data_IF_569037694654
#
_entry.id   IF_569037694654
#
_cell.length_a   1.000
_cell.length_b   1.000
_cell.length_c   1.000
_cell.angle_alpha   90.00
_cell.angle_beta   90.00
_cell.angle_gamma   90.00
#
_symmetry.space_group_name_H-M   'P 1'
#
loop_
_entity.id
_entity.type
_entity.pdbx_description
1 polymer ?
#
# COMPACT_ATOMS: atom_id res chain seq x y z
N UNK A 1 6.04 11.09 -15.84
CA UNK A 1 7.24 11.25 -14.84
C UNK A 1 8.10 12.03 -15.38
N UNK A 2 8.68 11.85 -16.47
CA UNK A 2 9.77 12.63 -17.29
C UNK A 2 9.62 13.87 -17.24
N UNK A 3 8.21 14.21 -18.34
CA UNK A 3 7.96 15.54 -17.91
C UNK A 3 7.48 16.39 -16.99
N UNK A 4 7.30 15.85 -16.14
CA UNK A 4 7.37 16.68 -14.68
C UNK A 4 8.46 16.99 -14.22
N UNK A 5 9.45 16.02 -14.37
CA UNK A 5 10.77 16.63 -13.70
C UNK A 5 11.35 17.33 -14.34
N UNK A 6 11.44 17.69 -15.82
CA UNK A 6 11.54 18.82 -16.68
C UNK A 6 11.36 19.70 -16.55
N UNK A 7 9.30 20.12 -15.80
CA UNK A 7 9.27 21.23 -14.94
C UNK A 7 9.22 21.48 -13.77
N UNK A 8 10.34 21.18 -13.26
CA UNK A 8 11.04 21.65 -12.32
C UNK A 8 10.29 20.80 -11.00
N UNK A 9 9.53 19.64 -11.51
CA UNK A 9 8.23 19.27 -10.08
C UNK A 9 9.17 18.21 -9.15
N UNK A 10 9.95 17.96 -8.77
CA UNK A 10 11.28 17.61 -8.26
C UNK A 10 11.48 17.45 -6.72
N UNK A 11 10.50 17.80 -6.16
CA UNK A 11 9.41 18.13 -4.38
C UNK A 11 10.10 18.82 -3.57
N UNK A 12 10.05 18.45 -2.24
CA UNK A 12 10.38 19.89 -1.09
C UNK A 12 11.42 20.26 -1.43
N UNK A 13 12.42 19.59 -1.76
CA UNK A 13 13.84 20.15 -1.40
C UNK A 13 14.07 21.53 -2.48
N UNK A 14 13.24 21.20 -3.74
CA UNK A 14 13.44 22.30 -4.76
C UNK A 14 12.51 23.16 -4.49
N UNK A 15 11.29 23.28 -3.24
CA UNK A 15 10.74 23.91 -3.32
C UNK A 15 9.05 23.37 -3.61
N UNK A 16 8.98 22.63 -4.24
CA UNK A 16 7.39 22.14 -5.00
C UNK A 16 7.90 20.42 -5.66
N UNK A 17 6.75 19.70 -5.52
CA UNK A 17 6.76 18.51 -6.15
C UNK A 17 5.34 18.28 -6.22
N UNK A 18 4.60 17.03 -5.88
CA UNK A 18 3.13 17.26 -6.26
C UNK A 18 2.11 17.81 -5.29
N UNK A 19 2.69 18.37 -3.69
CA UNK A 19 2.39 19.14 -3.39
C UNK A 19 3.07 20.54 -2.92
N UNK A 20 3.10 21.84 -2.70
CA UNK A 20 3.90 22.90 -2.62
C UNK A 20 2.87 23.99 -2.26
N UNK A 21 3.21 25.38 -2.21
CA UNK A 21 2.74 26.46 -1.16
C UNK A 21 2.83 27.53 -2.42
N UNK A 22 1.88 28.31 -2.42
CA UNK A 22 1.86 29.45 -3.27
C UNK A 22 2.57 30.49 -2.73
N UNK A 23 2.62 31.76 -3.12
CA UNK A 23 3.44 32.98 -2.47
C UNK A 23 2.92 33.51 -1.39
N UNK A 24 1.72 33.38 -1.19
CA UNK A 24 0.89 33.57 -0.19
C UNK A 24 0.63 32.66 1.07
N UNK A 25 1.47 31.37 0.82
CA UNK A 25 1.56 30.44 1.58
C UNK A 25 0.65 29.45 2.12
N UNK A 26 -0.40 29.78 1.24
CA UNK A 26 -1.50 28.95 0.42
C UNK A 26 -1.29 27.00 0.46
N UNK A 27 -1.63 25.87 0.55
CA UNK A 27 -1.58 24.96 0.39
C UNK A 27 -2.24 24.25 -1.38
N UNK A 28 -0.98 24.20 -2.09
CA UNK A 28 -1.43 23.99 -3.36
C UNK A 28 -1.25 22.24 -3.54
N UNK A 29 -1.68 21.77 -4.55
CA UNK A 29 -1.53 20.59 -5.32
C UNK A 29 -1.48 20.09 -6.75
N UNK A 30 -0.47 19.87 -7.13
CA UNK A 30 -0.65 19.75 -8.60
C UNK A 30 -1.79 18.28 -9.26
N UNK A 31 -2.68 19.17 -10.18
CA UNK A 31 -3.26 18.10 -10.72
C UNK A 31 -2.60 17.31 -11.54
N UNK A 32 -2.86 15.81 -11.33
CA UNK A 32 -2.13 14.89 -12.58
C UNK A 32 -2.76 15.14 -14.32
N UNK A 33 -3.94 15.12 -14.34
CA UNK A 33 -4.98 15.53 -15.44
C UNK A 33 -4.48 16.79 -16.40
N UNK A 34 -4.36 17.88 -15.41
CA UNK A 34 -4.36 19.51 -16.62
C UNK A 34 -2.46 19.92 -16.42
N UNK A 35 -1.68 19.26 -15.13
CA UNK A 35 -0.41 19.24 -14.77
C UNK A 35 -0.05 20.98 -13.73
N UNK A 36 -1.58 21.59 -13.35
CA UNK A 36 -1.91 22.80 -12.91
C UNK A 36 -1.94 22.61 -11.25
N UNK A 37 -0.71 23.23 -10.75
CA UNK A 37 -1.23 23.57 -9.30
C UNK A 37 -2.90 24.39 -9.00
N UNK A 38 -3.58 23.44 -8.02
CA UNK A 38 -4.62 24.21 -7.70
C UNK A 38 -5.03 24.31 -6.31
N UNK A 39 -4.96 25.20 -5.66
CA UNK A 39 -5.40 25.29 -4.01
C UNK A 39 -5.80 23.82 -3.73
N UNK A 40 -5.31 23.15 -2.47
CA UNK A 40 -5.86 21.93 -1.92
C UNK A 40 -7.26 21.99 -1.45
N UNK A 41 -7.32 23.34 -1.02
CA UNK A 41 -8.69 23.20 -0.66
C UNK A 41 -10.05 22.92 -1.68
N UNK A 42 -9.37 23.44 -3.18
CA UNK A 42 -10.51 22.92 -3.97
C UNK A 42 -10.67 21.50 -4.58
N UNK A 43 -9.87 20.45 -3.69
CA UNK A 43 -9.98 19.04 -4.03
C UNK A 43 -11.15 18.37 -3.05
N UNK A 44 -12.38 18.34 -3.23
CA UNK A 44 -13.23 16.92 -2.76
C UNK A 44 -12.32 15.64 -2.54
N UNK A 45 -12.37 15.36 -0.91
CA UNK A 45 -12.39 13.79 -0.79
C UNK A 45 -13.37 13.40 -1.27
N UNK A 46 -13.15 12.06 -2.04
CA UNK A 46 -13.62 11.07 -2.55
C UNK A 46 -14.29 10.41 -1.62
N UNK A 47 -15.71 9.73 -1.64
CA UNK A 47 -16.38 9.10 -1.07
C UNK A 47 -14.91 7.40 -0.33
N UNK A 48 -14.99 7.35 0.52
CA UNK A 48 -13.81 6.50 0.81
C UNK A 48 -14.45 5.63 2.82
N UNK A 49 -15.84 5.14 2.25
CA UNK A 49 -16.63 4.91 3.70
C UNK A 49 -16.18 3.21 3.72
N UNK A 50 -15.24 2.72 2.73
CA UNK A 50 -15.00 1.27 3.54
C UNK A 50 -13.91 1.52 3.96
N UNK A 51 -13.44 2.52 4.34
CA UNK A 51 -11.59 3.32 5.45
C UNK A 51 -12.87 3.01 6.43
N UNK A 52 -13.65 3.28 7.05
CA UNK A 52 -14.21 3.70 8.14
C UNK A 52 -14.34 2.20 8.45
N UNK A 53 -14.88 1.31 7.83
CA UNK A 53 -15.27 -0.22 9.05
C UNK A 53 -13.82 -0.83 9.10
N UNK A 54 -12.91 -0.88 7.85
CA UNK A 54 -11.34 -1.46 8.28
C UNK A 54 -10.93 -0.71 9.38
N UNK A 55 -10.92 0.66 9.64
CA UNK A 55 -9.87 1.39 10.59
C UNK A 55 -10.74 0.98 11.96
N UNK A 56 -11.89 1.16 12.18
CA UNK A 56 -12.55 0.81 13.48
C UNK A 56 -12.29 -1.04 13.86
N UNK A 57 -11.93 -1.46 12.46
CA UNK A 57 -11.41 -3.05 12.88
C UNK A 57 -10.03 -2.98 13.82
N UNK A 58 -9.29 -2.60 12.91
CA UNK A 58 -8.27 -2.25 13.54
C UNK A 58 -7.87 -1.69 14.74
N UNK A 59 -8.53 -0.89 14.54
CA UNK A 59 -8.85 0.04 16.41
C UNK A 59 -8.98 -1.27 17.41
N UNK A 60 -9.79 -2.00 16.90
CA UNK A 60 -9.72 -3.08 18.28
C UNK A 60 -9.25 -4.21 18.16
N UNK A 61 -7.88 -4.21 17.21
CA UNK A 61 -6.95 -5.61 17.49
C UNK A 61 -7.85 -6.40 16.11
N UNK A 62 -8.65 -6.01 15.32
CA UNK A 62 -9.36 -6.98 14.82
C UNK A 62 -8.52 -7.16 13.13
N UNK A 63 -7.45 -7.55 12.85
CA UNK A 63 -6.98 -6.79 11.54
C UNK A 63 -7.17 -8.00 10.67
N UNK A 64 -7.34 -9.16 10.81
CA UNK A 64 -7.36 -9.96 9.34
C UNK A 64 -8.90 -9.67 9.13
N UNK A 65 -10.03 -9.46 10.03
CA UNK A 65 -11.63 -9.01 9.71
C UNK A 65 -11.43 -7.92 8.62
N UNK A 66 -10.51 -6.85 8.98
CA UNK A 66 -10.24 -5.47 8.31
C UNK A 66 -9.28 -5.92 7.05
N UNK A 67 -8.56 -6.56 6.94
CA UNK A 67 -8.14 -6.89 5.67
C UNK A 67 -8.76 -7.76 4.71
N UNK A 68 -9.59 -8.44 5.33
CA UNK A 68 -10.80 -8.64 4.52
C UNK A 68 -12.21 -7.91 4.20
N UNK A 69 -12.18 -7.06 5.11
CA UNK A 69 -12.90 -5.93 4.31
C UNK A 69 -12.30 -5.20 3.12
N UNK A 70 -11.19 -5.40 2.91
CA UNK A 70 -10.30 -4.56 2.27
C UNK A 70 -10.19 -5.15 1.10
N UNK A 71 -10.27 -6.51 1.04
CA UNK A 71 -10.02 -7.40 0.02
C UNK A 71 -11.05 -7.50 -0.55
N UNK A 72 -12.64 -7.22 -0.05
CA UNK A 72 -13.80 -7.68 -0.87
C UNK A 72 -14.44 -5.69 -0.82
N UNK A 73 -13.41 -5.03 -0.34
CA UNK A 73 -13.99 -3.64 -0.84
C UNK A 73 -14.68 -3.05 -2.73
N UNK A 74 -15.03 -2.59 -2.64
CA UNK A 74 -15.67 -2.38 -4.14
C UNK A 74 -15.67 -0.69 -4.19
N UNK A 75 -15.61 -0.74 -5.64
CA UNK A 75 -15.33 1.08 -6.58
C UNK A 75 -14.17 1.53 -6.93
N UNK A 76 -14.00 2.31 -7.68
CA UNK A 76 -12.85 2.60 -7.80
C UNK A 76 -11.45 2.87 -7.23
N UNK A 77 -12.10 3.41 -5.85
CA UNK A 77 -10.78 3.42 -5.28
C UNK A 77 -10.28 2.29 -4.36
N UNK A 78 -11.12 1.59 -3.97
CA UNK A 78 -10.77 0.12 -3.40
C UNK A 78 -9.79 -0.76 -4.58
N UNK A 79 -10.27 -0.40 -6.01
CA UNK A 79 -9.47 -1.25 -6.59
C UNK A 79 -7.78 -0.87 -7.14
N UNK A 80 -7.93 0.48 -7.52
CA UNK A 80 -6.40 1.85 -6.70
C UNK A 80 -5.79 1.31 -5.76
N UNK A 81 -6.49 1.08 -4.13
CA UNK A 81 -5.72 0.42 -3.19
C UNK A 81 -5.31 -0.80 -3.38
N UNK A 82 -6.11 -1.75 -3.50
CA UNK A 82 -6.04 -3.20 -3.88
C UNK A 82 -4.75 -3.77 -5.40
N UNK A 83 -4.58 -2.98 -6.60
CA UNK A 83 -3.74 -2.84 -6.99
C UNK A 83 -2.39 -2.70 -6.77
N UNK A 84 -2.32 -0.92 -5.93
CA UNK A 84 -0.99 -1.22 -4.88
C UNK A 84 -0.61 -1.94 -3.99
N UNK A 85 -1.41 -2.76 -3.28
CA UNK A 85 -1.31 -3.45 -2.15
C UNK A 85 -0.61 -4.92 -3.47
N UNK A 86 -0.91 -5.41 -4.17
CA UNK A 86 -0.96 -6.30 -5.65
C UNK A 86 0.35 -6.32 -5.60
N UNK A 87 0.77 -4.84 -6.47
CA UNK A 87 2.05 -4.41 -6.64
C UNK A 87 2.83 -5.09 -5.69
N UNK A 88 3.09 -3.94 -4.48
CA UNK A 88 3.50 -4.61 -3.31
C UNK A 88 4.11 -6.14 -3.15
N UNK A 89 3.08 -6.67 -3.08
CA UNK A 89 3.26 -8.09 -2.71
C UNK A 89 3.91 -8.54 -3.50
N UNK A 90 3.15 -8.74 -4.59
CA UNK A 90 3.93 -9.46 -6.15
C UNK A 90 5.13 -9.23 -6.10
N UNK A 91 5.79 -7.94 -6.19
CA UNK A 91 7.28 -7.65 -6.75
C UNK A 91 8.08 -8.14 -5.31
N UNK A 92 8.11 -8.00 -3.70
CA UNK A 92 8.14 -8.08 -2.79
C UNK A 92 8.72 -9.86 -2.63
N UNK A 93 7.20 -10.87 -3.04
CA UNK A 93 8.20 -12.19 -3.32
C UNK A 93 9.05 -12.37 -3.92
N UNK A 94 8.94 -11.82 -5.30
CA UNK A 94 9.73 -11.87 -6.65
C UNK A 94 11.12 -11.52 -6.01
N UNK A 95 11.35 -10.40 -5.22
CA UNK A 95 12.59 -10.18 -4.59
C UNK A 95 13.62 -10.98 -3.78
N UNK A 96 12.76 -12.09 -3.14
CA UNK A 96 13.40 -13.11 -2.16
C UNK A 96 14.60 -14.06 -3.27
N UNK A 97 15.32 -14.04 -2.79
CA UNK A 97 16.42 -14.73 -3.26
C UNK A 97 17.39 -14.41 -4.47
N UNK A 98 16.93 -13.04 -4.49
CA UNK A 98 17.84 -11.87 -4.99
C UNK A 98 18.47 -10.43 -4.03
N UNK A 99 18.06 -10.20 -3.71
CA UNK A 99 17.44 -9.20 -2.36
C UNK A 99 17.78 -9.47 -1.21
N UNK A 100 17.06 -11.05 -0.26
CA UNK A 100 17.33 -11.47 0.70
C UNK A 100 17.06 -12.98 0.24
N UNK A 101 18.01 -13.87 1.02
CA UNK A 101 17.78 -15.01 1.17
C UNK A 101 16.73 -15.82 1.59
N UNK A 102 15.34 -14.89 2.48
CA UNK A 102 14.19 -15.67 2.80
C UNK A 102 12.84 -13.98 2.87
N UNK A 103 11.73 -14.62 2.88
CA UNK A 103 10.85 -13.49 3.35
C UNK A 103 10.72 -12.50 4.33
N UNK A 104 11.72 -13.16 5.37
CA UNK A 104 11.43 -12.15 6.62
C UNK A 104 12.88 -11.26 6.59
N UNK A 105 13.66 -11.53 5.43
CA UNK A 105 14.61 -10.62 5.71
C UNK A 105 13.96 -9.00 4.82
N UNK A 106 13.43 -9.10 3.54
CA UNK A 106 12.08 -8.26 2.94
C UNK A 106 11.16 -7.84 4.03
N UNK A 107 10.72 -8.60 4.99
CA UNK A 107 9.75 -8.24 5.94
C UNK A 107 10.73 -6.95 7.25
N UNK A 108 11.52 -7.71 7.18
CA UNK A 108 12.39 -6.54 8.24
C UNK A 108 12.74 -4.81 7.69
N UNK A 109 13.09 -5.19 6.40
CA UNK A 109 13.10 -4.05 5.36
C UNK A 109 12.22 -3.15 5.72
N UNK A 110 10.93 -3.76 5.06
CA UNK A 110 9.78 -3.25 4.58
C UNK A 110 9.08 -2.84 6.10
N UNK A 111 9.18 -3.50 6.93
CA UNK A 111 8.33 -3.35 8.32
C UNK A 111 9.34 -2.02 9.46
N UNK A 112 10.48 -2.33 9.11
CA UNK A 112 11.22 -1.16 10.25
C UNK A 112 12.07 0.05 9.32
N UNK A 113 12.62 -0.37 7.85
CA UNK A 113 13.03 0.13 6.92
C UNK A 113 12.09 1.74 6.68
N UNK A 114 11.01 0.98 5.87
CA UNK A 114 9.78 1.99 5.58
C UNK A 114 8.77 2.07 6.46
N UNK A 115 8.66 1.51 7.45
CA UNK A 115 7.43 1.18 8.36
C UNK A 115 6.31 1.39 7.54
N UNK A 116 5.97 -0.19 6.61
CA UNK A 116 4.98 -0.59 6.23
C UNK A 116 4.75 -2.00 6.92
N UNK A 117 3.64 -2.73 6.61
CA UNK A 117 2.92 -3.66 6.64
C UNK A 117 3.81 -4.08 5.80
N UNK A 118 4.62 -5.49 6.57
CA UNK A 118 5.59 -6.78 5.68
C UNK A 118 4.50 -7.18 4.77
N UNK A 119 4.94 -7.63 3.61
CA UNK A 119 4.17 -8.42 2.65
C UNK A 119 3.71 -9.74 2.99
N UNK A 120 4.53 -10.10 4.22
CA UNK A 120 4.43 -10.97 4.29
C UNK A 120 2.88 -11.41 5.60
N UNK A 121 2.74 -9.95 6.05
CA UNK A 121 1.79 -9.88 7.31
C UNK A 121 0.62 -9.44 6.11
N UNK A 122 0.93 -9.10 5.21
CA UNK A 122 -0.68 -8.65 4.27
C UNK A 122 -0.66 -10.11 3.79
N UNK A 123 -0.47 -10.90 3.41
CA UNK A 123 -0.69 -12.31 3.05
C UNK A 123 -1.21 -13.07 3.92
N UNK A 124 -0.80 -13.21 5.06
CA UNK A 124 -1.25 -13.82 6.05
C UNK A 124 -2.81 -13.01 6.51
N UNK A 125 -2.63 -11.68 6.99
CA UNK A 125 -4.13 -10.80 6.96
C UNK A 125 -5.03 -11.05 5.90
N UNK A 126 -4.92 -10.95 4.72
CA UNK A 126 -5.75 -11.38 3.51
C UNK A 126 -6.10 -12.47 3.36
N UNK A 127 -5.00 -13.54 3.79
CA UNK A 127 -5.44 -14.84 2.91
C UNK A 127 -4.84 -15.15 1.83
N UNK A 128 -4.53 -16.36 1.60
CA UNK A 128 -3.66 -16.80 0.22
C UNK A 128 -4.16 -16.56 -0.84
N UNK A 129 -5.39 -17.01 -1.16
CA UNK A 129 -6.38 -16.78 -2.28
C UNK A 129 -6.91 -15.94 -2.43
N UNK A 130 -7.34 -15.02 -1.44
CA UNK A 130 -7.56 -13.58 -2.15
C UNK A 130 -6.74 -12.55 -2.31
N UNK A 131 -5.34 -13.19 -1.80
CA UNK A 131 -4.46 -11.97 -2.22
C UNK A 131 -3.62 -12.94 -3.95
N UNK A 132 -3.84 -14.12 -4.27
CA UNK A 132 -3.65 -14.53 -5.47
C UNK A 132 -4.68 -13.85 -5.87
N UNK A 133 -5.73 -14.14 -5.80
CA UNK A 133 -6.85 -12.86 -6.91
C UNK A 133 -6.49 -12.00 -6.81
N UNK A 134 -6.28 -10.79 -6.24
CA UNK A 134 -5.92 -9.53 -6.12
C UNK A 134 -4.81 -9.18 -7.08
N UNK A 135 -3.86 -9.89 -6.82
CA UNK A 135 -2.48 -10.28 -8.04
C UNK A 135 -2.91 -10.13 -9.53
N UNK A 136 -3.37 -11.09 -9.59
CA UNK A 136 -3.96 -11.68 -11.05
C UNK A 136 -4.68 -10.17 -11.47
N UNK A 137 -5.92 -9.80 -10.88
CA UNK A 137 -7.06 -9.08 -11.32
C UNK A 137 -5.98 -7.45 -11.34
N UNK A 138 -4.64 -7.75 -10.98
CA UNK A 138 -3.89 -6.59 -11.16
C UNK A 138 -2.93 -6.63 -12.51
N UNK A 139 -3.32 -7.93 -13.00
CA UNK A 139 -2.16 -8.22 -14.02
C UNK A 139 -0.52 -8.43 -13.89
N UNK A 140 -0.76 -8.78 -12.75
CA UNK A 140 0.46 -9.13 -12.32
C UNK A 140 1.34 -10.84 -11.88
N UNK A 141 2.01 -10.79 -12.13
CA UNK A 141 2.59 -12.36 -11.75
C UNK A 141 2.65 -12.66 -10.68
N UNK A 142 1.62 -13.86 -10.75
CA UNK A 142 1.78 -14.92 -9.30
C UNK A 142 3.07 -14.93 -8.40
N UNK A 143 3.74 -14.44 -7.33
CA UNK A 143 4.99 -15.37 -6.79
C UNK A 143 5.08 -16.77 -7.01
N UNK A 144 5.98 -17.35 -7.32
CA UNK A 144 6.27 -18.88 -7.02
C UNK A 144 5.89 -19.45 -5.39
N UNK A 145 6.30 -18.31 -4.52
CA UNK A 145 6.45 -18.53 -3.61
C UNK A 145 4.68 -18.78 -2.68
N UNK A 146 3.51 -18.08 -3.70
CA UNK A 146 2.44 -18.21 -2.96
C UNK A 146 1.51 -19.14 -3.83
N UNK A 147 2.24 -19.38 -5.38
CA UNK A 147 1.78 -20.41 -6.12
C UNK A 147 1.49 -21.27 -5.67
N UNK A 148 2.69 -22.01 -5.33
CA UNK A 148 2.80 -23.30 -4.34
C UNK A 148 2.69 -23.39 -3.03
N UNK A 149 2.12 -22.51 -2.53
CA UNK A 149 1.70 -22.56 -1.02
C UNK A 149 0.27 -23.30 -0.89
N UNK A 150 0.18 -24.04 0.04
CA UNK A 150 -1.07 -24.30 0.86
C UNK A 150 -1.99 -23.15 1.49
N UNK A 151 -3.14 -23.45 1.56
CA UNK A 151 -4.05 -22.49 2.02
C UNK A 151 -3.66 -22.94 3.68
N UNK A 152 -3.69 -21.88 4.50
CA UNK A 152 -3.20 -21.85 6.23
C UNK A 152 -1.45 -21.85 5.74
N UNK A 153 -0.78 -21.71 4.90
CA UNK A 153 0.55 -21.67 5.18
C UNK A 153 0.67 -20.16 5.80
N UNK A 154 1.46 -19.99 6.77
CA UNK A 154 2.32 -18.89 7.70
C UNK A 154 3.04 -18.40 7.06
N UNK A 155 3.53 -17.35 6.61
CA UNK A 155 4.53 -16.41 5.79
C UNK A 155 5.58 -15.54 6.80
N UNK A 156 4.44 -15.10 7.65
CA UNK A 156 5.46 -13.95 8.68
C UNK A 156 5.77 -14.88 9.65
N UNK A 157 7.02 -15.09 10.12
CA UNK A 157 7.32 -15.66 11.35
C UNK A 157 8.46 -14.63 12.07
N UNK A 158 8.12 -13.65 12.94
CA UNK A 158 8.86 -12.94 13.43
C UNK A 158 8.34 -12.96 15.26
N UNK A 159 8.94 -13.65 15.87
CA UNK A 159 8.12 -14.36 17.30
C UNK A 159 7.89 -12.72 18.50
N UNK A 160 8.90 -11.59 17.72
CA UNK A 160 9.17 -10.47 18.48
C UNK A 160 8.22 -9.33 18.20
N UNK A 161 7.35 -9.92 16.99
CA UNK A 161 6.78 -8.47 16.22
C UNK A 161 5.53 -9.01 16.38
N UNK A 162 4.33 -7.97 17.39
CA UNK A 162 3.10 -8.01 17.05
C UNK A 162 2.45 -6.96 16.09
N UNK A 163 1.96 -8.04 14.93
CA UNK A 163 1.43 -7.61 13.51
C UNK A 163 0.64 -6.52 13.66
N UNK A 164 -0.06 -6.08 15.08
CA UNK A 164 -0.97 -4.48 15.38
C UNK A 164 -0.16 -3.52 14.98
N UNK A 165 1.59 -3.71 15.24
CA UNK A 165 2.38 -2.49 15.30
C UNK A 165 2.38 -1.65 13.77
N UNK A 166 1.43 -2.73 12.76
CA UNK A 166 1.69 -2.01 11.30
C UNK A 166 0.34 -1.81 10.54
N UNK A 167 -0.52 -1.80 11.53
CA UNK A 167 -1.89 -1.30 11.35
C UNK A 167 -2.87 -0.36 12.11
N UNK A 168 -2.06 0.55 12.91
CA UNK A 168 -2.12 1.88 13.49
C UNK A 168 -3.40 2.37 12.38
N UNK A 169 -4.67 2.42 12.88
CA UNK A 169 -5.52 3.35 12.71
C UNK A 169 -5.07 4.58 13.19
N UNK A 170 -4.82 5.57 12.76
CA UNK A 170 -4.78 7.38 12.84
C UNK A 170 -6.43 7.49 13.23
#
# INVERSE_FOLDING_TARGET
MAELMEKGVLGRKTGGGFFGKDDGGGRIVLDPKTQKYVSKSSIARPDLAFIDTISNLHRVGRYEEGMKAFAEATGPYAAIAQKVIAGYISYSFHRVGEVTDDISGIDRIMGFGFNWAPPSVLVDTIGLKPTIKMIEKAGLAVPPALANAQEGTKFFDDPQVNVGKFFVAA
#
